data_IF_159192319769
#
_entry.id   IF_159192319769
#
_cell.length_a   1.000
_cell.length_b   1.000
_cell.length_c   1.000
_cell.angle_alpha   90.00
_cell.angle_beta   90.00
_cell.angle_gamma   90.00
#
_symmetry.space_group_name_H-M   'P 1'
#
loop_
_entity.id
_entity.type
_entity.pdbx_description
1 polymer ?
#
# COMPACT_ATOMS: atom_id res chain seq x y z
N UNK A 1 13.04 15.75 -0.88
CA UNK A 1 13.07 14.52 0.13
C UNK A 1 11.67 13.69 0.42
N UNK A 2 11.11 13.36 -0.66
CA UNK A 2 9.90 12.54 -0.67
C UNK A 2 9.56 11.63 0.30
N UNK A 3 9.43 11.44 1.50
CA UNK A 3 9.61 10.46 2.50
C UNK A 3 8.47 9.50 2.43
N UNK A 4 8.53 8.44 1.58
CA UNK A 4 7.36 7.59 1.83
C UNK A 4 7.66 6.51 2.81
N UNK A 5 6.67 6.79 3.95
CA UNK A 5 7.38 5.87 5.60
C UNK A 5 6.05 4.40 5.27
N UNK A 6 6.29 3.76 5.38
CA UNK A 6 5.41 2.39 6.01
C UNK A 6 4.79 1.94 6.67
N UNK A 7 4.20 1.77 7.26
CA UNK A 7 3.63 1.43 8.62
C UNK A 7 2.87 0.25 8.73
N UNK A 8 3.00 -0.39 9.56
CA UNK A 8 2.38 -1.56 9.98
C UNK A 8 1.26 -1.42 10.87
N UNK A 9 0.00 -2.04 10.74
CA UNK A 9 -1.05 -1.90 11.59
C UNK A 9 -0.96 -3.03 11.71
N UNK A 10 -1.21 -3.27 13.42
CA UNK A 10 -1.54 -4.47 14.21
C UNK A 10 -2.80 -5.40 13.41
N UNK A 11 -3.95 -4.68 12.96
CA UNK A 11 -4.86 -5.13 12.27
C UNK A 11 -4.99 -4.59 10.90
N UNK A 12 -6.34 -6.04 10.21
CA UNK A 12 -6.03 -5.36 8.91
C UNK A 12 -6.90 -4.53 8.29
N UNK A 13 -6.62 -2.99 8.49
CA UNK A 13 -7.38 -1.86 7.96
C UNK A 13 -8.27 -1.74 6.78
N UNK A 14 -8.32 -2.95 5.93
CA UNK A 14 -8.23 -2.87 4.47
C UNK A 14 -8.24 -4.47 3.69
N UNK A 15 -9.41 -4.94 4.22
CA UNK A 15 -9.20 -6.19 3.17
C UNK A 15 -9.50 -6.83 1.77
N UNK A 16 -10.28 -5.24 1.25
CA UNK A 16 -10.34 -4.98 0.07
C UNK A 16 -9.51 -4.71 -0.96
N UNK A 17 -8.10 -4.61 -0.20
CA UNK A 17 -6.96 -4.39 -1.26
C UNK A 17 -6.76 -5.22 -2.34
N UNK A 18 -6.87 -5.00 -3.47
CA UNK A 18 -6.25 -5.87 -5.05
C UNK A 18 -5.14 -5.71 -4.83
N UNK A 19 -3.89 -6.82 -4.73
CA UNK A 19 -2.61 -6.72 -4.61
C UNK A 19 -2.36 -7.34 -5.92
N UNK A 20 -1.42 -7.02 -6.86
CA UNK A 20 -0.90 -7.81 -7.95
C UNK A 20 0.27 -8.64 -8.16
N UNK A 21 0.48 -9.44 -8.25
CA UNK A 21 2.05 -10.47 -8.04
C UNK A 21 2.51 -10.34 -9.68
N UNK A 22 4.07 -9.41 -9.53
CA UNK A 22 4.83 -9.91 -10.91
C UNK A 22 6.05 -11.32 -9.99
N UNK A 23 5.43 -12.29 -11.06
CA UNK A 23 6.72 -13.04 -10.69
C UNK A 23 6.92 -14.43 -11.98
N UNK A 24 8.07 -15.19 -11.42
CA UNK A 24 8.19 -16.31 -12.42
C UNK A 24 7.38 -17.43 -12.20
N UNK A 25 7.27 -18.60 -12.83
CA UNK A 25 6.20 -19.58 -12.86
C UNK A 25 6.14 -19.90 -11.53
N UNK A 26 6.92 -20.08 -10.34
CA UNK A 26 6.79 -20.76 -9.18
C UNK A 26 5.82 -19.58 -8.60
N UNK A 27 6.20 -18.24 -8.04
CA UNK A 27 5.24 -17.40 -8.08
C UNK A 27 3.25 -17.40 -8.91
N UNK A 28 3.59 -17.90 -9.73
CA UNK A 28 2.45 -17.74 -10.72
C UNK A 28 1.69 -18.86 -9.70
N UNK A 29 2.32 -19.94 -9.61
CA UNK A 29 1.60 -21.28 -9.13
C UNK A 29 1.05 -20.98 -7.65
N UNK A 30 1.39 -20.33 -6.98
CA UNK A 30 1.28 -20.26 -5.48
C UNK A 30 0.50 -18.70 -5.51
N UNK A 31 0.36 -17.76 -7.00
CA UNK A 31 -0.33 -16.74 -6.31
C UNK A 31 -2.15 -17.15 -7.23
N UNK A 32 -1.96 -17.92 -7.91
CA UNK A 32 -3.17 -18.85 -8.61
C UNK A 32 -3.81 -19.62 -7.23
N UNK A 33 -2.93 -20.35 -6.66
CA UNK A 33 -3.51 -21.24 -5.45
C UNK A 33 -4.63 -20.06 -4.72
N UNK A 34 -3.47 -18.81 -4.36
CA UNK A 34 -4.06 -18.25 -3.20
C UNK A 34 -5.23 -16.86 -4.22
N UNK A 35 -5.42 -16.91 -5.42
CA UNK A 35 -6.24 -16.19 -6.08
C UNK A 35 -6.31 -14.87 -6.02
N UNK A 36 -4.96 -14.57 -6.30
CA UNK A 36 -4.26 -13.53 -6.41
C UNK A 36 -3.88 -12.91 -7.91
N UNK A 37 -3.69 -12.08 -8.19
CA UNK A 37 -3.73 -11.67 -9.76
C UNK A 37 -2.16 -11.94 -10.28
N UNK A 38 -1.88 -13.10 -11.00
CA UNK A 38 -0.48 -12.95 -11.20
C UNK A 38 -0.37 -12.42 -12.91
N UNK A 39 1.01 -11.36 -13.08
CA UNK A 39 1.55 -11.08 -14.25
C UNK A 39 2.98 -11.69 -14.74
N UNK A 40 3.09 -12.06 -15.82
CA UNK A 40 4.35 -12.87 -16.10
C UNK A 40 5.35 -11.66 -17.03
N UNK A 41 6.49 -11.48 -16.98
CA UNK A 41 7.46 -11.05 -17.61
C UNK A 41 6.97 -10.31 -18.92
N UNK A 42 6.49 -11.37 -20.04
CA UNK A 42 6.01 -11.53 -21.26
C UNK A 42 4.98 -10.65 -21.32
N UNK A 43 4.27 -10.29 -20.26
CA UNK A 43 2.97 -9.49 -20.21
C UNK A 43 3.06 -7.90 -19.95
N UNK A 44 4.31 -7.63 -19.25
CA UNK A 44 5.19 -6.39 -18.55
C UNK A 44 5.73 -5.82 -20.04
N UNK A 45 6.10 -6.79 -20.89
CA UNK A 45 6.59 -6.13 -21.71
C UNK A 45 5.79 -5.88 -23.24
N UNK A 46 4.91 -6.77 -23.64
CA UNK A 46 3.30 -6.57 -24.15
C UNK A 46 2.59 -5.10 -23.80
N UNK A 47 2.62 -4.96 -22.31
CA UNK A 47 1.99 -3.33 -21.80
C UNK A 47 2.64 -2.33 -21.82
N UNK A 48 3.77 -2.09 -22.18
CA UNK A 48 4.82 -1.02 -22.51
C UNK A 48 4.75 -0.62 -23.62
N UNK A 49 3.68 -1.27 -24.79
CA UNK A 49 3.77 -0.26 -25.93
C UNK A 49 1.97 0.48 -25.54
N UNK A 50 1.25 0.46 -24.48
CA UNK A 50 0.29 0.93 -24.21
C UNK A 50 0.13 1.59 -23.19
N UNK A 51 0.22 3.31 -22.95
CA UNK A 51 0.40 3.90 -21.66
C UNK A 51 -1.18 4.04 -20.85
N UNK A 52 -2.44 3.16 -21.48
CA UNK A 52 -3.51 3.40 -21.44
C UNK A 52 -3.85 2.25 -20.38
N UNK A 53 -3.21 1.23 -20.92
CA UNK A 53 -3.13 -0.08 -20.06
C UNK A 53 -2.67 -0.16 -18.86
N UNK A 54 -1.63 0.76 -18.83
CA UNK A 54 -1.16 0.74 -17.37
C UNK A 54 -1.57 1.81 -16.72
N UNK A 55 -2.42 2.64 -17.37
CA UNK A 55 -3.30 3.56 -16.54
C UNK A 55 -4.17 3.23 -15.67
N UNK A 56 -5.01 1.84 -16.36
CA UNK A 56 -6.01 1.65 -16.30
C UNK A 56 -5.40 0.48 -14.91
N UNK A 57 -4.89 -0.38 -15.05
CA UNK A 57 -3.83 -1.34 -13.71
C UNK A 57 -3.36 -0.85 -13.06
N UNK A 58 -2.88 0.51 -12.74
CA UNK A 58 -2.47 1.33 -12.20
C UNK A 58 -3.71 1.64 -10.67
N UNK A 59 -4.73 1.78 -11.24
CA UNK A 59 -6.32 2.54 -10.89
C UNK A 59 -7.03 0.86 -10.18
N UNK A 60 -6.97 0.01 -11.21
CA UNK A 60 -7.59 -1.77 -10.76
C UNK A 60 -6.92 -1.86 -9.49
N UNK A 61 -5.37 -1.91 -9.13
CA UNK A 61 -4.58 -2.25 -8.10
C UNK A 61 -4.13 -1.48 -7.44
N UNK A 62 -4.27 -1.59 -6.19
CA UNK A 62 -3.54 -1.01 -5.17
C UNK A 62 -2.09 -0.84 -4.70
N UNK A 63 -2.12 -2.62 -4.38
CA UNK A 63 -0.56 -2.83 -4.17
C UNK A 63 0.25 -3.44 -5.80
N UNK A 64 1.49 -3.62 -5.55
CA UNK A 64 2.26 -4.35 -6.39
C UNK A 64 3.07 -5.40 -5.80
N UNK A 65 3.51 -6.51 -5.96
CA UNK A 65 4.56 -7.42 -5.30
C UNK A 65 5.25 -7.82 -6.65
N UNK A 66 6.62 -7.44 -6.67
CA UNK A 66 7.64 -8.07 -7.57
C UNK A 66 8.70 -9.44 -6.78
N UNK A 67 8.87 -10.33 -7.66
CA UNK A 67 9.64 -11.22 -7.30
C UNK A 67 11.41 -10.54 -7.62
N UNK A 68 12.29 -11.16 -7.04
CA UNK A 68 13.26 -10.41 -7.02
C UNK A 68 14.50 -10.55 -8.73
N UNK A 69 14.01 -11.28 -9.31
CA UNK A 69 14.21 -11.85 -10.41
C UNK A 69 13.57 -10.03 -11.38
N UNK A 70 12.84 -10.06 -11.11
CA UNK A 70 12.10 -8.81 -11.95
C UNK A 70 12.25 -7.22 -11.76
N UNK A 71 13.00 -6.94 -10.30
CA UNK A 71 12.87 -5.94 -10.12
C UNK A 71 13.33 -4.66 -10.69
N UNK A 72 15.00 -5.45 -11.63
CA UNK A 72 15.78 -4.90 -12.18
C UNK A 72 15.25 -4.05 -13.92
N UNK A 73 13.92 -4.66 -13.66
CA UNK A 73 13.14 -4.65 -15.06
C UNK A 73 12.01 -3.56 -14.71
N UNK A 74 11.56 -3.77 -13.57
CA UNK A 74 10.11 -2.63 -13.26
C UNK A 74 10.78 -1.26 -13.45
N UNK A 75 11.58 -0.43 -13.06
CA UNK A 75 11.94 0.89 -13.23
C UNK A 75 11.67 1.18 -14.82
N UNK A 76 12.38 0.21 -15.68
CA UNK A 76 12.42 0.45 -16.71
C UNK A 76 11.50 0.41 -17.96
N UNK A 77 10.17 -0.23 -17.73
CA UNK A 77 9.78 -0.77 -18.42
C UNK A 77 8.02 0.25 -17.59
N UNK A 78 7.95 -0.54 -16.42
CA UNK A 78 6.75 0.17 -15.53
C UNK A 78 6.83 1.58 -14.56
N UNK A 79 8.33 1.87 -14.47
CA UNK A 79 8.85 2.93 -13.99
C UNK A 79 8.17 4.11 -14.16
N UNK A 80 7.21 4.94 -15.31
CA UNK A 80 6.79 6.28 -15.61
C UNK A 80 5.08 5.96 -15.52
N UNK A 81 4.62 4.84 -15.25
CA UNK A 81 3.34 4.37 -14.86
C UNK A 81 3.17 4.47 -13.52
N UNK A 82 3.71 3.62 -12.77
CA UNK A 82 3.70 3.14 -11.45
C UNK A 82 4.43 4.31 -10.18
N UNK A 83 5.34 5.30 -10.94
CA UNK A 83 6.08 5.93 -10.32
C UNK A 83 4.91 7.62 -9.95
N UNK A 84 4.31 7.81 -11.02
CA UNK A 84 3.44 8.96 -11.48
C UNK A 84 2.44 8.10 -10.17
N UNK A 85 1.47 7.00 -10.29
CA UNK A 85 1.21 6.62 -9.05
C UNK A 85 1.61 6.43 -7.99
N UNK A 86 2.73 6.11 -7.42
CA UNK A 86 2.83 6.09 -6.08
C UNK A 86 2.79 4.54 -5.68
N UNK A 87 2.61 3.57 -6.29
CA UNK A 87 2.53 2.44 -5.98
C UNK A 87 3.42 1.50 -6.55
N UNK A 88 4.89 2.16 -6.22
CA UNK A 88 6.03 1.28 -6.45
C UNK A 88 6.08 -0.47 -5.67
N UNK A 89 6.13 -1.22 -6.62
CA UNK A 89 5.97 -3.12 -6.07
C UNK A 89 7.32 -2.94 -5.01
N UNK A 90 6.43 -3.81 -4.03
CA UNK A 90 7.38 -4.36 -2.97
C UNK A 90 7.86 -5.80 -3.22
N UNK A 91 8.87 -5.90 -2.65
CA UNK A 91 9.86 -7.35 -3.12
C UNK A 91 9.57 -8.29 -2.30
N UNK A 92 9.28 -9.18 -3.08
CA UNK A 92 9.14 -10.86 -2.66
C UNK A 92 10.14 -11.61 -3.10
N UNK A 93 10.70 -12.47 -1.98
CA UNK A 93 11.84 -13.73 -2.49
C UNK A 93 11.47 -14.66 -2.47
N UNK A 94 11.69 -15.91 -2.90
CA UNK A 94 11.27 -16.91 -3.17
C UNK A 94 10.66 -17.91 -1.46
N UNK A 95 11.41 -17.28 -0.68
CA UNK A 95 11.63 -18.05 0.68
C UNK A 95 10.94 -17.78 1.69
N UNK A 96 9.91 -16.66 1.02
CA UNK A 96 8.68 -16.18 2.09
C UNK A 96 7.64 -16.89 1.31
N UNK A 97 6.30 -17.47 2.34
CA UNK A 97 5.05 -17.54 1.59
C UNK A 97 4.63 -15.82 1.11
N UNK A 98 3.59 -15.97 -0.35
CA UNK A 98 2.86 -14.80 -0.97
C UNK A 98 2.20 -14.25 0.17
N UNK A 99 1.37 -15.21 0.79
CA UNK A 99 0.20 -15.01 1.42
C UNK A 99 0.64 -14.37 2.95
N UNK A 100 1.94 -14.54 3.71
CA UNK A 100 2.10 -13.64 4.99
C UNK A 100 2.57 -12.02 4.07
N UNK A 101 2.94 -12.34 2.92
CA UNK A 101 3.65 -10.89 2.36
C UNK A 101 2.23 -9.87 1.94
N UNK A 102 1.28 -10.83 1.60
CA UNK A 102 -0.19 -9.89 0.91
C UNK A 102 -0.73 -9.78 2.03
N UNK A 103 -0.70 -10.34 3.60
CA UNK A 103 -1.80 -10.14 4.56
C UNK A 103 -0.15 -8.30 5.36
N UNK A 104 0.79 -8.82 5.04
CA UNK A 104 1.25 -7.58 5.93
C UNK A 104 1.59 -5.99 4.83
N UNK A 105 1.57 -6.22 3.53
CA UNK A 105 0.95 -5.49 2.62
C UNK A 105 -0.53 -4.55 2.80
N UNK A 106 -1.55 -5.60 3.40
CA UNK A 106 -2.74 -5.60 3.72
C UNK A 106 -2.82 -4.65 4.85
N UNK A 107 -2.19 -5.35 6.04
CA UNK A 107 -1.97 -4.46 7.44
C UNK A 107 -0.86 -2.87 7.26
N UNK A 108 -0.24 -3.23 6.15
CA UNK A 108 0.79 -1.54 5.75
C UNK A 108 -0.38 -0.65 5.50
N UNK A 109 0.28 0.36 5.95
CA UNK A 109 -0.40 1.65 5.53
C UNK A 109 1.01 2.31 5.20
N UNK A 110 0.36 3.24 3.99
CA UNK A 110 1.56 4.13 3.43
C UNK A 110 1.36 6.19 3.68
N UNK A 111 2.05 6.14 4.50
CA UNK A 111 2.24 8.28 4.77
C UNK A 111 3.30 8.55 3.92
N UNK A 112 2.61 8.93 2.72
CA UNK A 112 3.25 10.08 1.74
C UNK A 112 2.76 11.09 1.74
N UNK A 113 4.02 11.87 2.80
CA UNK A 113 4.12 13.20 2.81
C UNK A 113 4.10 13.84 1.31
N UNK A 114 3.44 14.43 0.68
CA UNK A 114 3.67 15.64 -0.31
C UNK A 114 3.01 17.49 0.17
N UNK A 115 3.46 17.93 -0.32
CA UNK A 115 3.39 19.54 -0.21
C UNK A 115 1.76 19.75 0.08
N UNK A 116 1.12 18.87 0.99
CA UNK A 116 0.14 18.86 1.09
C UNK A 116 -0.09 18.88 2.71
N UNK A 117 -0.86 19.78 3.40
CA UNK A 117 -1.10 19.81 4.77
C UNK A 117 -2.11 19.34 5.73
N UNK A 118 -2.54 18.52 4.88
CA UNK A 118 -3.47 17.49 5.18
C UNK A 118 -3.59 16.19 4.55
N UNK A 119 -3.44 14.99 5.47
CA UNK A 119 -3.14 13.87 5.30
C UNK A 119 -4.31 12.75 5.86
N UNK A 120 -5.00 12.04 4.87
CA UNK A 120 -5.92 10.86 5.66
C UNK A 120 -5.77 9.99 4.95
N UNK A 121 -5.91 8.74 6.24
CA UNK A 121 -5.44 7.23 6.39
C UNK A 121 -6.77 6.71 6.44
N UNK A 122 -6.82 5.09 6.05
CA UNK A 122 -8.03 4.60 6.78
C UNK A 122 -7.34 3.60 7.71
N UNK A 123 -7.95 3.87 9.18
CA UNK A 123 -7.40 3.28 10.04
C UNK A 123 -8.09 2.16 10.97
N UNK A 124 -8.94 1.51 10.34
CA UNK A 124 -9.76 0.30 10.00
C UNK A 124 -11.13 0.46 9.89
N UNK A 125 -11.76 -0.27 10.21
CA UNK A 125 -13.22 -0.79 9.20
C UNK A 125 -14.56 -1.56 10.45
N UNK A 126 -15.74 -1.15 10.10
CA UNK A 126 -16.59 -0.95 11.06
C UNK A 126 -16.91 -2.53 11.96
N UNK A 127 -15.91 -3.51 11.35
CA UNK A 127 -16.56 -4.79 11.65
C UNK A 127 -15.40 -5.06 12.92
N UNK A 128 -14.42 -4.37 13.01
CA UNK A 128 -13.32 -4.09 14.14
C UNK A 128 -13.90 -3.99 15.72
N UNK A 129 -13.46 -4.04 16.79
CA UNK A 129 -13.64 -3.71 17.91
C UNK A 129 -13.27 -2.42 18.43
N UNK A 130 -13.60 -1.68 19.25
CA UNK A 130 -13.63 -0.71 19.52
C UNK A 130 -12.23 -0.34 19.63
N UNK A 131 -11.46 -1.57 21.23
CA UNK A 131 -10.33 -1.50 21.40
C UNK A 131 -8.95 -1.57 20.34
N UNK A 132 -8.60 -2.23 19.24
CA UNK A 132 -8.23 -2.03 18.07
C UNK A 132 -8.08 -1.13 17.49
N UNK A 133 -9.68 -0.53 17.15
CA UNK A 133 -9.51 0.74 16.25
C UNK A 133 -8.93 1.46 17.11
N UNK A 134 -8.81 1.88 18.54
CA UNK A 134 -8.79 2.81 19.24
C UNK A 134 -6.21 2.78 19.26
N UNK A 135 -6.39 1.02 19.37
CA UNK A 135 -4.79 0.91 19.29
C UNK A 135 -4.49 1.51 18.28
N UNK A 136 -5.08 1.19 16.78
CA UNK A 136 -4.63 1.36 15.32
C UNK A 136 -4.41 2.99 15.30
N UNK A 137 -5.49 3.54 15.97
CA UNK A 137 -5.48 5.11 16.14
C UNK A 137 -4.16 6.01 16.49
N UNK A 138 -3.79 5.48 18.21
CA UNK A 138 -2.84 5.51 18.51
C UNK A 138 -1.43 5.12 18.14
N UNK A 139 -1.82 4.11 17.54
CA UNK A 139 -0.62 3.64 16.53
C UNK A 139 0.17 4.51 15.67
N UNK A 140 -0.81 5.26 14.80
CA UNK A 140 -1.26 5.58 13.61
C UNK A 140 -0.77 7.34 14.41
N UNK A 141 -1.14 7.64 15.55
CA UNK A 141 -0.53 9.26 15.28
C UNK A 141 0.42 9.19 16.07
N UNK A 142 1.53 8.24 16.99
CA UNK A 142 2.52 7.92 17.71
C UNK A 142 3.09 8.13 16.54
N UNK A 143 3.64 7.31 15.46
CA UNK A 143 4.03 7.04 14.01
C UNK A 143 4.32 8.35 13.16
N UNK A 144 2.99 8.69 12.98
CA UNK A 144 3.11 10.29 12.09
C UNK A 144 4.02 11.22 13.09
N UNK A 145 3.79 11.24 13.88
CA UNK A 145 4.65 12.81 15.08
C UNK A 145 5.92 12.33 15.61
N UNK A 146 6.11 10.67 15.38
CA UNK A 146 7.81 10.80 15.56
C UNK A 146 8.42 10.90 14.34
N UNK A 147 7.75 11.18 13.08
CA UNK A 147 8.32 11.57 11.71
C UNK A 147 8.14 12.90 11.62
N UNK A 148 7.75 13.81 12.19
CA UNK A 148 7.50 15.18 12.53
C UNK A 148 9.22 15.85 13.03
N UNK A 149 9.69 16.79 12.35
CA UNK A 149 11.12 16.97 13.50
C UNK A 149 11.26 18.06 14.47
N UNK A 150 9.28 18.25 14.77
CA UNK A 150 8.89 19.38 15.79
C UNK A 150 8.00 18.75 16.18
N UNK A 151 7.35 17.14 16.39
CA UNK A 151 6.39 16.53 16.83
C UNK A 151 5.15 16.72 16.86
N UNK A 152 4.51 17.36 18.05
CA UNK A 152 3.27 17.61 18.55
C UNK A 152 3.27 18.88 17.99
N UNK A 153 4.01 20.02 17.86
CA UNK A 153 3.74 21.42 17.57
C UNK A 153 3.47 21.84 15.92
N UNK A 154 3.71 20.86 15.04
CA UNK A 154 3.52 20.25 13.81
C UNK A 154 2.58 20.38 13.50
N UNK A 155 1.12 19.21 14.73
CA UNK A 155 0.00 18.79 14.49
C UNK A 155 -0.91 20.17 14.59
N UNK A 156 -1.68 20.45 13.84
CA UNK A 156 -2.78 22.02 14.51
C UNK A 156 -4.28 21.47 14.54
N UNK A 157 -4.69 20.44 13.85
CA UNK A 157 -5.86 19.25 14.50
C UNK A 157 -6.13 17.63 14.01
N UNK A 158 -6.71 17.46 14.90
CA UNK A 158 -6.55 15.94 14.87
C UNK A 158 -8.06 15.37 14.63
N UNK A 159 -8.40 14.81 13.53
CA UNK A 159 -10.07 14.65 12.90
C UNK A 159 -10.22 12.95 12.97
N UNK A 160 -11.43 12.36 12.95
CA UNK A 160 -11.27 10.97 13.04
C UNK A 160 -12.88 11.27 12.29
N UNK A 161 -12.94 10.91 11.08
CA UNK A 161 -13.86 10.50 10.39
C UNK A 161 -14.44 9.01 9.68
N UNK A 162 -15.54 8.34 10.07
CA UNK A 162 -16.11 7.02 9.54
C UNK A 162 -16.65 7.42 7.64
N UNK A 163 -16.69 6.35 7.14
CA UNK A 163 -17.04 6.78 5.67
C UNK A 163 -18.68 7.38 5.52
N UNK A 164 -19.71 7.52 6.59
CA UNK A 164 -20.76 8.15 6.45
C UNK A 164 -20.98 8.99 7.48
N UNK A 165 -20.07 8.95 8.76
CA UNK A 165 -20.38 10.29 10.03
C UNK A 165 -20.02 11.33 9.32
N UNK A 166 -20.05 11.95 10.76
CA UNK A 166 -19.75 13.25 10.36
C UNK A 166 -18.19 13.46 11.03
N UNK A 167 -16.82 13.94 10.78
CA UNK A 167 -16.08 14.13 11.19
C UNK A 167 -16.12 14.87 12.70
N UNK A 168 -15.36 14.06 13.67
CA UNK A 168 -15.04 14.31 15.06
C UNK A 168 -13.57 14.76 15.28
N UNK A 169 -13.46 15.56 15.80
CA UNK A 169 -12.52 16.52 16.13
C UNK A 169 -11.88 15.88 17.29
N UNK A 170 -10.48 15.00 17.88
CA UNK A 170 -9.88 15.16 18.91
C UNK A 170 -8.73 15.92 19.44
N UNK A 171 -8.71 17.05 18.46
CA UNK A 171 -7.26 18.05 18.65
C UNK A 171 -7.82 18.85 17.57
#
# INVERSE_FOLDING_TARGET
MLFCYHYRLKSIPRPAMKVCVFGDQHHLDEANANGIPCMSADDLKKLNKNKKLIKKLAKSYDAFLASESLIKQIPRIIGPGLNKAGKFPSVVTHAEPLATKVEETKATIKFQMKKVLCLSVAVGHVEMTQEELVSNISLSINFLVSLLKKNWQNVRSLNIKSTMGKPQRLY
#
